data_IF_300238425388
#
_entry.id   IF_300238425388
#
_cell.length_a   1.000
_cell.length_b   1.000
_cell.length_c   1.000
_cell.angle_alpha   90.00
_cell.angle_beta   90.00
_cell.angle_gamma   90.00
#
_symmetry.space_group_name_H-M   'P 1'
#
loop_
_entity.id
_entity.type
_entity.pdbx_description
1 polymer ?
#
# COMPACT_ATOMS: atom_id res chain seq x y z
N UNK A 1 4.70 8.67 5.28
CA UNK A 1 3.10 9.14 4.87
C UNK A 1 2.65 8.26 5.86
N UNK A 2 1.38 8.66 6.32
CA UNK A 2 0.91 7.88 7.30
C UNK A 2 0.00 7.09 5.85
N UNK A 3 -0.66 5.52 5.92
CA UNK A 3 -1.30 5.02 4.64
C UNK A 3 -1.95 3.62 5.76
N UNK A 4 -3.07 3.23 4.62
CA UNK A 4 -3.85 2.23 5.21
C UNK A 4 -3.49 0.94 4.50
N UNK A 5 -1.94 0.53 3.90
CA UNK A 5 -1.94 -0.40 3.58
C UNK A 5 -2.30 -1.83 4.22
N UNK A 6 -1.29 -1.83 5.19
CA UNK A 6 -1.62 -2.83 6.38
C UNK A 6 -2.84 -3.09 6.62
N UNK A 7 -3.83 -1.98 6.73
CA UNK A 7 -5.30 -2.21 7.44
C UNK A 7 -5.93 -3.13 6.22
N UNK A 8 -5.78 -2.80 5.30
CA UNK A 8 -6.43 -3.39 3.68
C UNK A 8 -5.86 -4.34 3.07
N UNK A 9 -5.04 -5.06 3.39
CA UNK A 9 -4.06 -6.25 3.59
C UNK A 9 -4.42 -7.05 4.63
N UNK A 10 -4.71 -6.78 5.82
CA UNK A 10 -5.22 -7.22 7.03
C UNK A 10 -6.76 -8.20 6.79
N UNK A 11 -7.78 -7.03 6.12
CA UNK A 11 -9.25 -7.19 5.79
C UNK A 11 -8.84 -8.31 4.80
N UNK A 12 -8.39 -8.45 3.77
CA UNK A 12 -8.58 -9.61 2.94
C UNK A 12 -7.61 -11.06 3.00
N UNK A 13 -6.79 -10.79 4.81
CA UNK A 13 -6.05 -11.90 5.58
C UNK A 13 -4.94 -12.00 4.37
N UNK A 14 -4.01 -10.98 3.81
CA UNK A 14 -2.96 -11.20 2.97
C UNK A 14 -1.84 -10.98 3.87
N UNK A 15 -0.92 -11.92 3.65
CA UNK A 15 0.49 -11.60 4.08
C UNK A 15 1.40 -10.31 3.24
N UNK A 16 2.31 -10.21 3.83
CA UNK A 16 3.28 -9.01 3.28
C UNK A 16 3.88 -9.69 1.72
N UNK A 17 3.79 -10.60 1.71
CA UNK A 17 4.69 -11.69 0.48
C UNK A 17 3.11 -11.60 -0.20
N UNK A 18 1.94 -11.63 -0.22
CA UNK A 18 0.97 -11.80 -0.71
C UNK A 18 1.04 -10.43 -1.20
N UNK A 19 0.88 -9.69 -1.20
CA UNK A 19 0.51 -8.15 -1.08
C UNK A 19 1.92 -8.33 -2.06
N UNK A 20 3.14 -7.83 -2.01
CA UNK A 20 4.06 -7.71 -2.71
C UNK A 20 4.22 -8.41 -4.20
N UNK A 21 3.60 -9.44 -4.13
CA UNK A 21 3.65 -10.92 -4.96
C UNK A 21 2.25 -10.18 -5.95
N UNK A 22 1.56 -9.55 -5.82
CA UNK A 22 0.35 -8.92 -6.40
C UNK A 22 0.58 -7.91 -7.02
N UNK A 23 1.66 -6.78 -6.55
CA UNK A 23 1.58 -5.13 -7.53
C UNK A 23 3.15 -5.70 -7.52
N UNK A 24 4.05 -6.72 -8.30
CA UNK A 24 4.94 -6.81 -8.56
C UNK A 24 6.10 -6.29 -7.72
N UNK A 25 6.38 -6.11 -6.50
CA UNK A 25 7.15 -5.28 -5.95
C UNK A 25 7.92 -6.09 -4.73
N UNK A 26 8.98 -6.16 -3.87
CA UNK A 26 9.55 -7.02 -3.04
C UNK A 26 8.65 -6.65 -1.93
N UNK A 27 9.04 -7.61 -0.96
CA UNK A 27 8.42 -7.45 0.21
C UNK A 27 8.77 -6.65 1.36
N UNK A 28 10.24 -6.35 0.74
CA UNK A 28 10.79 -5.35 2.01
C UNK A 28 10.13 -3.75 1.43
N UNK A 29 9.44 -3.39 -0.02
CA UNK A 29 8.65 -2.36 -0.28
C UNK A 29 7.36 -2.08 0.18
N UNK A 30 7.18 -3.45 0.73
CA UNK A 30 5.55 -3.61 1.44
C UNK A 30 5.63 -2.91 2.60
N UNK A 31 6.72 -3.62 3.44
CA UNK A 31 7.51 -3.56 4.91
C UNK A 31 7.32 -1.87 4.90
N UNK A 32 8.20 -1.51 4.26
CA UNK A 32 8.94 -0.06 4.27
C UNK A 32 7.71 1.23 3.90
N UNK A 33 6.68 0.60 2.92
CA UNK A 33 5.30 1.46 2.58
C UNK A 33 4.35 1.06 4.26
N UNK A 34 4.74 0.57 4.96
CA UNK A 34 3.35 0.07 5.97
C UNK A 34 3.79 0.93 6.78
N UNK A 35 5.18 0.52 7.08
CA UNK A 35 5.84 1.85 8.32
C UNK A 35 6.07 3.28 7.99
N UNK A 36 5.55 3.82 7.04
CA UNK A 36 5.92 5.26 6.51
C UNK A 36 7.15 5.77 6.46
N UNK A 37 7.99 4.78 6.01
CA UNK A 37 9.56 5.07 5.49
C UNK A 37 9.53 5.29 3.79
N UNK A 38 8.53 5.00 3.05
CA UNK A 38 8.57 4.92 1.64
C UNK A 38 8.00 5.45 1.19
N UNK A 39 7.70 6.04 0.27
CA UNK A 39 6.31 6.95 -0.71
C UNK A 39 6.39 6.09 -1.59
N UNK A 40 4.96 5.65 -2.05
CA UNK A 40 5.06 4.54 -3.55
C UNK A 40 5.29 5.62 -4.49
N UNK A 41 6.07 5.32 -5.70
CA UNK A 41 5.81 5.88 -6.93
C UNK A 41 4.48 5.75 -7.13
N UNK A 42 3.93 6.82 -8.36
CA UNK A 42 2.80 6.76 -8.71
C UNK A 42 2.12 5.64 -9.36
N UNK A 43 2.80 4.98 -10.33
CA UNK A 43 2.34 3.45 -10.64
C UNK A 43 2.61 2.22 -9.58
N UNK A 44 2.87 2.08 -8.75
CA UNK A 44 2.87 1.45 -7.31
C UNK A 44 1.66 2.10 -6.52
N UNK A 45 1.63 3.42 -6.40
CA UNK A 45 -0.05 3.86 -5.54
C UNK A 45 -1.23 3.79 -6.62
N UNK A 46 -0.70 3.35 -7.92
CA UNK A 46 -1.85 2.74 -8.88
C UNK A 46 -2.27 1.55 -8.65
N UNK A 47 -1.17 0.70 -8.54
CA UNK A 47 -1.16 -0.64 -8.21
C UNK A 47 -2.06 -1.47 -7.43
N UNK A 48 -1.83 -0.35 -6.22
CA UNK A 48 -2.06 -0.61 -5.04
C UNK A 48 -3.79 -0.49 -5.07
N UNK A 49 -4.18 1.33 -5.52
CA UNK A 49 -5.47 1.60 -5.44
C UNK A 49 -7.01 0.17 -6.54
N UNK A 50 -6.24 -0.13 -7.51
CA UNK A 50 -6.79 -0.85 -8.05
C UNK A 50 -6.47 -2.38 -7.52
N UNK A 51 -5.29 -2.95 -6.92
CA UNK A 51 -5.75 -4.43 -6.24
C UNK A 51 -6.90 -3.92 -4.94
N UNK A 52 -6.87 -2.82 -4.68
CA UNK A 52 -7.52 -3.11 -3.24
C UNK A 52 -9.49 -2.51 -3.72
N UNK A 53 -9.13 -2.63 -4.50
CA UNK A 53 -10.78 -1.58 -5.42
C UNK A 53 -11.00 -0.53 -4.93
N UNK A 54 -10.29 0.32 -4.50
CA UNK A 54 -10.15 2.06 -3.76
C UNK A 54 -9.16 3.04 -4.59
N UNK A 55 -9.32 4.23 -3.53
CA UNK A 55 -8.49 5.51 -4.57
C UNK A 55 -7.13 5.46 -4.03
N UNK A 56 -5.91 6.46 -4.63
CA UNK A 56 -4.93 6.83 -3.77
C UNK A 56 -5.03 7.25 -2.71
N UNK A 57 -6.55 8.32 -2.42
CA UNK A 57 -6.29 9.28 -1.33
C UNK A 57 -7.20 8.18 -0.47
N UNK A 58 -7.80 7.03 -0.84
CA UNK A 58 -8.37 5.94 0.20
C UNK A 58 -7.15 5.66 0.96
N UNK A 59 -6.12 5.00 0.22
CA UNK A 59 -5.07 4.42 0.95
C UNK A 59 -4.18 5.09 1.62
N UNK A 60 -3.66 6.56 1.30
CA UNK A 60 -2.15 7.13 1.05
C UNK A 60 -3.31 8.17 2.14
N UNK A 61 -3.15 8.83 3.34
CA UNK A 61 -3.62 9.53 3.89
C UNK A 61 -2.92 10.94 4.06
N UNK A 62 -3.42 12.00 3.18
CA UNK A 62 -2.75 13.31 2.94
C UNK A 62 -3.21 14.29 3.89
N UNK A 63 -2.02 14.18 4.70
CA UNK A 63 -2.40 15.46 5.85
C UNK A 63 -2.32 16.53 5.23
N UNK A 64 -3.59 17.58 5.59
CA UNK A 64 -3.09 18.83 5.90
C UNK A 64 -2.55 19.47 7.00
N UNK A 65 -1.35 20.24 6.84
CA UNK A 65 -0.32 20.98 7.80
C UNK A 65 -1.82 21.73 8.41
#
# INVERSE_FOLDING_TARGET
MKNRIQQLRNERNLTQQELADAVAVTRQTIISLENGRYNASLVLAHKLAVFFETTIEQIFLFEEA
#
